data_IF_893575555354
#
_entry.id   IF_893575555354
#
_cell.length_a   1.000
_cell.length_b   1.000
_cell.length_c   1.000
_cell.angle_alpha   90.00
_cell.angle_beta   90.00
_cell.angle_gamma   90.00
#
_symmetry.space_group_name_H-M   'P 1'
#
loop_
_entity.id
_entity.type
_entity.pdbx_description
1 polymer ?
#
# COMPACT_ATOMS: atom_id res chain seq x y z
N UNK A 1 -6.49 -2.12 -21.74
CA UNK A 1 -7.16 -3.05 -20.48
C UNK A 1 -7.86 -2.90 -19.65
N UNK A 2 -8.91 -3.44 -19.79
CA UNK A 2 -10.36 -2.95 -18.72
C UNK A 2 -10.44 -4.62 -17.68
N UNK A 3 -10.45 -3.88 -16.43
CA UNK A 3 -10.01 -5.45 -15.37
C UNK A 3 -10.70 -5.35 -14.28
N UNK A 4 -11.99 -6.25 -13.96
CA UNK A 4 -12.36 -6.23 -12.74
C UNK A 4 -11.13 -6.88 -11.27
N UNK A 5 -11.11 -5.83 -10.19
CA UNK A 5 -10.05 -6.40 -9.33
C UNK A 5 -11.07 -6.85 -8.06
N UNK A 6 -10.80 -7.48 -7.45
CA UNK A 6 -11.62 -7.79 -6.13
C UNK A 6 -9.85 -6.98 -4.91
N UNK A 7 -10.32 -5.87 -4.68
CA UNK A 7 -9.29 -5.01 -3.75
C UNK A 7 -10.08 -4.81 -2.17
N UNK A 8 -9.21 -5.50 -1.23
CA UNK A 8 -9.83 -5.23 0.17
C UNK A 8 -11.00 -6.08 0.27
N UNK A 9 -11.77 -6.80 -0.53
CA UNK A 9 -13.10 -7.67 -0.51
C UNK A 9 -13.93 -6.49 -1.20
N UNK A 10 -13.59 -5.67 -2.08
CA UNK A 10 -14.60 -4.98 -3.13
C UNK A 10 -13.88 -5.26 -4.48
N UNK A 11 -15.18 -5.24 -5.45
CA UNK A 11 -15.15 -5.28 -6.73
C UNK A 11 -14.63 -3.62 -7.32
N UNK A 12 -13.76 -3.86 -8.02
CA UNK A 12 -13.02 -2.72 -8.60
C UNK A 12 -12.76 -2.75 -10.14
N UNK A 13 -13.52 -1.78 -10.62
CA UNK A 13 -13.18 -1.65 -12.06
C UNK A 13 -11.97 -0.41 -12.37
N UNK A 14 -10.61 -1.83 -12.91
CA UNK A 14 -9.45 -0.56 -13.10
C UNK A 14 -8.95 -0.74 -14.40
N UNK A 15 -8.31 0.19 -15.22
CA UNK A 15 -7.96 0.93 -16.23
C UNK A 15 -6.78 0.94 -16.81
N UNK A 16 -6.31 0.03 -16.97
CA UNK A 16 -4.63 0.09 -17.40
C UNK A 16 -4.38 0.19 -19.09
N UNK A 17 -3.32 1.49 -19.69
CA UNK A 17 -3.00 1.46 -21.08
C UNK A 17 -2.03 -0.06 -21.19
N UNK A 18 -2.00 0.23 -22.28
CA UNK A 18 -1.03 -1.12 -23.15
C UNK A 18 0.06 -1.06 -22.70
N UNK A 19 0.64 0.72 -23.38
CA UNK A 19 1.76 1.21 -23.33
C UNK A 19 2.58 1.07 -22.01
N UNK A 20 1.48 1.52 -20.65
CA UNK A 20 2.17 1.52 -19.45
C UNK A 20 2.07 0.44 -19.22
N UNK A 21 1.57 -0.83 -19.34
CA UNK A 21 1.67 -2.12 -18.98
C UNK A 21 3.05 -2.55 -19.52
N UNK A 22 3.58 -2.45 -20.24
CA UNK A 22 4.40 -2.92 -21.11
C UNK A 22 5.77 -1.98 -20.91
N UNK A 23 5.58 -1.03 -20.22
CA UNK A 23 6.42 0.08 -19.95
C UNK A 23 7.27 0.30 -18.86
N UNK A 24 6.31 -0.10 -17.71
CA UNK A 24 6.06 -0.09 -16.21
C UNK A 24 5.86 -1.01 -15.86
N UNK A 25 4.99 -1.78 -15.67
CA UNK A 25 4.03 -2.81 -14.84
C UNK A 25 5.16 -4.19 -15.03
N UNK A 26 5.56 -4.43 -16.23
CA UNK A 26 5.87 -5.81 -16.54
C UNK A 26 7.59 -5.66 -16.36
N UNK A 27 8.13 -4.25 -16.85
CA UNK A 27 9.61 -4.26 -16.65
C UNK A 27 9.99 -3.91 -15.28
N UNK A 28 8.77 -3.69 -14.02
CA UNK A 28 9.24 -3.42 -12.85
C UNK A 28 8.85 -4.90 -12.02
N UNK A 29 8.39 -6.04 -12.88
CA UNK A 29 7.73 -6.80 -11.88
C UNK A 29 9.12 -8.10 -12.68
N UNK A 30 9.51 -7.94 -13.58
CA UNK A 30 10.60 -8.44 -13.90
C UNK A 30 11.84 -8.34 -12.86
N UNK A 31 12.27 -7.03 -12.62
CA UNK A 31 13.23 -6.45 -12.22
C UNK A 31 12.96 -7.48 -10.50
N UNK A 32 11.77 -7.13 -9.81
CA UNK A 32 11.38 -7.47 -9.21
C UNK A 32 11.83 -9.17 -8.97
N UNK A 33 11.35 -9.88 -9.37
CA UNK A 33 11.79 -11.41 -9.77
C UNK A 33 13.48 -11.71 -9.91
N UNK A 34 14.21 -10.80 -10.59
CA UNK A 34 15.21 -10.79 -10.93
C UNK A 34 15.62 -10.39 -9.44
N UNK A 35 15.47 -9.81 -8.79
CA UNK A 35 16.03 -9.11 -6.97
C UNK A 35 15.54 -10.64 -6.51
N UNK A 36 14.28 -11.33 -6.22
CA UNK A 36 13.85 -12.35 -5.85
C UNK A 36 14.85 -13.61 -6.27
N UNK A 37 15.52 -13.82 -7.44
CA UNK A 37 16.25 -14.60 -7.71
C UNK A 37 17.60 -14.85 -7.36
N UNK A 38 18.60 -14.36 -6.60
CA UNK A 38 19.26 -13.25 -6.21
C UNK A 38 19.71 -14.12 -4.57
N UNK A 39 18.48 -14.68 -4.27
CA UNK A 39 18.56 -15.42 -2.97
C UNK A 39 16.90 -16.52 -2.91
N UNK A 40 16.57 -17.27 -3.53
CA UNK A 40 15.70 -17.79 -4.25
C UNK A 40 14.73 -18.77 -2.69
N UNK A 41 15.94 -19.29 -1.78
CA UNK A 41 15.78 -19.52 -0.05
C UNK A 41 15.04 -18.62 0.33
N UNK A 42 15.30 -17.44 0.21
CA UNK A 42 14.27 -16.07 1.63
C UNK A 42 13.56 -15.78 0.55
N UNK A 43 12.38 -15.50 1.39
CA UNK A 43 11.49 -14.72 1.05
C UNK A 43 12.02 -13.40 0.55
N UNK A 44 11.44 -12.39 -0.28
CA UNK A 44 11.78 -10.84 -1.07
C UNK A 44 10.80 -10.09 -0.45
N UNK A 45 10.57 -9.23 0.58
CA UNK A 45 10.09 -7.93 0.97
C UNK A 45 10.03 -6.77 0.16
N UNK A 46 9.13 -6.23 -0.50
CA UNK A 46 9.75 -5.23 -0.78
C UNK A 46 8.18 -4.05 -0.57
N UNK A 47 8.47 -3.01 -0.27
CA UNK A 47 7.72 -2.11 0.38
C UNK A 47 7.54 -0.91 -0.62
N UNK A 48 5.48 -0.52 -0.25
CA UNK A 48 5.57 0.42 -1.91
C UNK A 48 4.77 1.30 -0.83
N UNK A 49 5.24 2.41 -0.84
CA UNK A 49 5.41 3.06 0.19
C UNK A 49 4.21 4.44 -0.42
N UNK A 50 3.25 5.21 -0.36
CA UNK A 50 2.74 5.84 -1.36
C UNK A 50 1.53 6.52 -0.37
N UNK A 51 1.29 8.13 -0.98
CA UNK A 51 0.25 8.90 -0.12
C UNK A 51 -1.04 8.34 -0.05
N UNK A 52 -2.67 8.78 0.67
CA UNK A 52 -3.86 7.98 0.21
C UNK A 52 -4.05 8.62 -1.35
N UNK A 53 -4.97 7.73 -1.48
CA UNK A 53 -5.22 8.00 -2.31
C UNK A 53 -4.67 7.56 -4.23
N UNK A 54 -3.60 7.27 -4.21
CA UNK A 54 -2.54 6.71 -4.92
C UNK A 54 -2.97 5.98 -5.85
N UNK A 55 -3.79 4.07 -5.03
CA UNK A 55 -4.39 3.93 -5.71
C UNK A 55 -3.76 2.58 -5.73
N UNK A 56 -2.60 2.39 -4.31
CA UNK A 56 -1.52 1.38 -4.11
C UNK A 56 -2.11 0.54 -4.11
N UNK A 57 -3.33 -0.01 -3.37
CA UNK A 57 -3.50 -1.45 -3.57
C UNK A 57 -4.55 -1.85 -4.52
N UNK A 58 -4.94 -1.22 -5.32
CA UNK A 58 -5.38 -1.98 -6.56
C UNK A 58 -4.12 -2.29 -7.72
N UNK A 59 -3.54 -1.29 -7.26
CA UNK A 59 -2.29 -1.34 -8.51
C UNK A 59 -1.33 -2.55 -7.97
N UNK A 60 -1.22 -2.90 -6.70
CA UNK A 60 -0.44 -3.95 -6.30
C UNK A 60 -1.07 -5.24 -6.37
N UNK A 61 -2.73 -5.36 -6.28
CA UNK A 61 -3.50 -6.82 -6.74
C UNK A 61 -3.44 -6.60 -8.52
N UNK A 62 -3.20 -5.75 -9.10
CA UNK A 62 -3.34 -5.67 -10.40
C UNK A 62 -1.57 -6.28 -10.66
N UNK A 63 -1.11 -5.89 -10.19
CA UNK A 63 0.69 -7.00 -10.69
C UNK A 63 0.37 -8.44 -9.80
N UNK A 64 0.09 -8.74 -8.75
CA UNK A 64 -0.44 -10.38 -8.67
C UNK A 64 -1.47 -10.82 -9.63
N UNK A 65 -1.81 -9.97 -10.38
CA UNK A 65 -2.86 -10.61 -11.55
C UNK A 65 -1.66 -10.97 -12.56
N UNK A 66 -0.98 -9.59 -13.03
CA UNK A 66 -0.14 -9.74 -14.21
C UNK A 66 0.89 -10.97 -14.09
N UNK A 67 1.75 -11.34 -12.31
CA UNK A 67 2.46 -12.15 -12.03
C UNK A 67 1.58 -13.47 -12.29
N UNK A 68 0.34 -13.96 -12.21
CA UNK A 68 -0.20 -14.92 -12.84
C UNK A 68 -0.18 -15.69 -14.19
N UNK A 69 -0.36 -14.14 -15.05
CA UNK A 69 -0.32 -14.62 -16.59
C UNK A 69 0.77 -14.58 -16.95
N UNK A 70 1.87 -14.44 -16.31
CA UNK A 70 3.54 -14.87 -16.69
C UNK A 70 3.87 -16.08 -15.94
N UNK A 71 4.54 -16.81 -16.45
CA UNK A 71 4.99 -17.94 -16.18
C UNK A 71 6.77 -17.95 -15.96
N UNK A 72 7.21 -16.40 -16.51
CA UNK A 72 8.43 -16.19 -16.16
C UNK A 72 8.66 -15.41 -14.84
N UNK A 73 7.21 -15.09 -14.04
CA UNK A 73 7.36 -14.69 -13.16
C UNK A 73 7.07 -15.20 -11.51
N UNK A 74 7.46 -14.99 -10.80
CA UNK A 74 7.01 -16.00 -9.04
C UNK A 74 5.83 -15.57 -8.77
N UNK A 75 5.48 -16.57 -8.03
CA UNK A 75 4.20 -16.05 -7.83
C UNK A 75 4.44 -14.65 -6.79
N UNK A 76 3.41 -13.51 -6.70
CA UNK A 76 3.31 -12.56 -5.78
C UNK A 76 2.32 -12.02 -4.94
N UNK A 77 2.42 -12.03 -3.64
CA UNK A 77 1.44 -11.74 -2.71
C UNK A 77 1.42 -9.98 -2.30
N UNK A 78 0.37 -9.46 -2.38
CA UNK A 78 0.12 -8.04 -1.54
C UNK A 78 -0.31 -8.23 -0.21
N UNK A 79 0.31 -7.42 0.77
CA UNK A 79 0.14 -7.31 2.28
C UNK A 79 0.10 -6.03 2.73
N UNK A 80 -1.25 -5.57 2.79
CA UNK A 80 -2.09 -4.54 3.45
C UNK A 80 -1.51 -3.93 4.74
N UNK A 81 -0.65 -2.60 5.12
CA UNK A 81 -0.07 -2.36 6.51
C UNK A 81 -1.62 -1.76 6.93
N UNK A 82 -3.07 -2.29 6.56
CA UNK A 82 -4.12 -1.52 6.91
C UNK A 82 -4.29 -2.25 8.23
N UNK A 83 -4.33 -3.56 7.99
CA UNK A 83 -3.85 -4.68 9.03
C UNK A 83 -3.40 -4.15 10.28
N UNK A 84 -2.50 -3.57 10.69
CA UNK A 84 -1.96 -3.18 11.88
C UNK A 84 -2.38 -2.17 12.29
N UNK A 85 -3.58 -1.62 12.15
CA UNK A 85 -4.35 -0.32 13.00
C UNK A 85 -4.36 -0.97 14.05
N UNK A 86 -4.39 -0.05 15.19
CA UNK A 86 -5.06 0.15 16.35
C UNK A 86 -6.30 -0.60 16.75
N UNK A 87 -6.93 -1.38 17.45
CA UNK A 87 -8.72 -0.86 17.30
C UNK A 87 -8.89 -0.13 17.66
N UNK A 88 -10.07 0.11 17.29
CA UNK A 88 -10.82 1.09 17.76
C UNK A 88 -11.34 1.46 19.51
N UNK A 89 -11.71 0.22 20.14
CA UNK A 89 -11.59 0.38 21.49
C UNK A 89 -10.37 0.94 21.61
N UNK A 90 -9.37 0.74 21.55
CA UNK A 90 -7.49 1.08 21.99
C UNK A 90 -7.30 2.82 21.61
N UNK A 91 -8.19 2.76 20.63
CA UNK A 91 -8.16 4.10 20.01
C UNK A 91 -9.02 4.97 20.67
N UNK A 92 -10.25 4.94 20.94
CA UNK A 92 -10.85 5.32 22.69
C UNK A 92 -10.40 5.97 23.22
N UNK A 93 -9.83 5.08 23.94
CA UNK A 93 -8.94 4.99 25.13
C UNK A 93 -7.67 6.24 24.69
N UNK A 94 -7.05 6.34 23.80
CA UNK A 94 -6.43 7.04 24.05
C UNK A 94 -6.68 8.33 23.03
N UNK A 95 -7.86 8.62 22.60
CA UNK A 95 -8.77 9.90 21.89
C UNK A 95 -7.85 10.09 20.86
N UNK A 96 -7.06 9.12 19.73
CA UNK A 96 -7.05 9.12 18.80
C UNK A 96 -8.02 8.40 18.08
N UNK A 97 -8.92 8.21 17.73
CA UNK A 97 -10.27 7.30 17.47
C UNK A 97 -10.36 8.81 16.11
N UNK A 98 -10.33 9.94 15.73
CA UNK A 98 -10.79 11.24 14.86
C UNK A 98 -9.51 10.90 13.98
N UNK A 99 -8.28 10.50 14.61
CA UNK A 99 -7.05 10.74 13.63
C UNK A 99 -6.63 9.31 13.19
N UNK A 100 -7.62 8.10 12.80
CA UNK A 100 -7.53 7.14 12.25
C UNK A 100 -7.33 7.06 10.70
N UNK A 101 -6.04 6.74 10.63
CA UNK A 101 -5.02 6.58 9.50
C UNK A 101 -3.56 7.63 9.60
N UNK A 102 -3.88 8.14 10.66
CA UNK A 102 -2.32 8.83 10.88
C UNK A 102 -1.03 7.59 11.86
N UNK A 103 0.00 7.71 11.67
CA UNK A 103 0.92 6.74 11.84
C UNK A 103 0.78 6.71 13.31
N UNK A 104 0.52 7.57 14.09
CA UNK A 104 0.39 7.10 15.75
C UNK A 104 -1.10 6.29 15.88
N UNK A 105 -1.55 6.04 15.06
CA UNK A 105 -2.83 4.93 14.70
C UNK A 105 -2.59 3.38 14.60
N UNK A 106 -1.33 2.96 14.56
CA UNK A 106 -0.87 1.98 14.01
C UNK A 106 -0.27 1.41 14.62
N UNK A 107 -0.13 -0.09 15.00
CA UNK A 107 1.11 -0.81 15.44
C UNK A 107 2.14 -1.22 14.99
N UNK A 108 2.88 -0.53 15.28
CA UNK A 108 3.89 -0.52 13.89
C UNK A 108 4.81 -1.88 14.95
N UNK A 109 5.15 -2.33 16.15
CA UNK A 109 5.69 -2.73 16.75
C UNK A 109 5.66 -4.25 16.28
N UNK A 110 3.76 -4.55 16.00
CA UNK A 110 3.26 -5.75 15.56
C UNK A 110 3.19 -5.97 14.32
N UNK A 111 3.85 -4.82 13.65
CA UNK A 111 3.75 -5.10 12.42
C UNK A 111 5.06 -5.07 11.74
N UNK A 112 6.25 -5.21 12.85
CA UNK A 112 7.88 -5.49 12.74
C UNK A 112 7.79 -6.75 13.26
N UNK A 113 7.14 -7.16 14.28
CA UNK A 113 6.62 -8.62 14.74
C UNK A 113 6.22 -9.28 13.21
N UNK A 114 5.48 -9.18 12.94
CA UNK A 114 4.79 -9.87 11.40
C UNK A 114 5.69 -9.90 10.26
N UNK A 115 6.53 -8.96 10.27
CA UNK A 115 7.34 -8.63 9.20
C UNK A 115 8.69 -9.95 9.21
N UNK A 116 9.02 -9.77 10.25
CA UNK A 116 10.42 -11.31 11.01
C UNK A 116 9.72 -12.43 10.62
N UNK A 117 8.16 -13.00 10.80
CA UNK A 117 8.01 -13.93 10.27
C UNK A 117 7.57 -14.50 8.76
N UNK A 118 7.55 -12.83 8.22
CA UNK A 118 7.31 -13.16 6.76
C UNK A 118 8.72 -13.58 6.28
N UNK A 119 10.04 -12.91 6.79
CA UNK A 119 10.75 -13.14 6.30
C UNK A 119 11.53 -14.96 6.50
N UNK A 120 11.14 -15.51 7.38
CA UNK A 120 11.49 -16.19 8.19
C UNK A 120 10.71 -17.45 7.08
N UNK A 121 9.17 -17.27 7.35
CA UNK A 121 9.09 -18.46 6.52
C UNK A 121 7.29 -18.19 6.40
N UNK A 122 6.55 -18.92 6.06
CA UNK A 122 5.10 -19.20 5.87
C UNK A 122 4.39 -18.67 7.46
N UNK A 123 3.32 -17.99 7.01
CA UNK A 123 2.85 -17.27 8.57
C UNK A 123 1.55 -16.62 7.90
N UNK A 124 0.96 -16.07 8.59
CA UNK A 124 -0.61 -15.23 8.44
C UNK A 124 -0.49 -13.71 8.70
N UNK A 125 -1.32 -12.89 7.96
CA UNK A 125 -1.18 -11.54 8.04
C UNK A 125 -2.59 -11.04 8.32
N UNK A 126 -2.28 -10.01 9.09
CA UNK A 126 -3.77 -8.94 9.51
C UNK A 126 -4.29 -8.79 8.29
N UNK A 127 -5.84 -8.69 8.46
CA UNK A 127 -6.12 -7.37 7.27
C UNK A 127 -7.37 -6.22 7.88
N UNK A 128 -7.29 -5.55 7.27
CA UNK A 128 -8.30 -4.59 8.06
C UNK A 128 -9.68 -4.58 7.36
N UNK A 129 -10.75 -5.47 8.30
CA UNK A 129 -11.98 -4.90 8.14
C UNK A 129 -12.84 -3.90 7.46
N UNK A 130 -13.37 -2.99 6.84
CA UNK A 130 -13.79 -2.15 6.29
C UNK A 130 -15.39 -1.87 6.53
N UNK A 131 -15.58 -2.97 6.89
CA UNK A 131 -17.00 -2.96 7.57
C UNK A 131 -17.09 -3.05 9.21
N UNK A 132 -16.48 -3.99 9.48
CA UNK A 132 -16.02 -3.53 11.29
C UNK A 132 -15.32 -2.16 11.83
N UNK A 133 -14.73 -1.36 10.80
CA UNK A 133 -13.95 -0.84 10.94
C UNK A 133 -12.13 -0.95 11.91
N UNK A 134 -12.44 -2.16 11.65
CA UNK A 134 -11.04 -2.59 12.60
C UNK A 134 -10.27 -3.88 12.12
N UNK A 135 -9.10 -4.21 12.35
CA UNK A 135 -8.33 -5.14 12.26
C UNK A 135 -8.86 -6.71 12.38
N UNK A 136 -8.59 -7.26 11.26
CA UNK A 136 -8.73 -8.85 11.66
C UNK A 136 -7.38 -9.85 11.34
N UNK A 137 -7.22 -10.57 12.50
CA UNK A 137 -5.73 -11.03 12.85
C UNK A 137 -5.98 -12.49 11.50
N UNK A 138 -4.62 -12.61 11.72
CA UNK A 138 -4.83 -14.40 10.24
C UNK A 138 -5.69 -14.38 9.24
N UNK A 139 -5.75 -13.20 8.98
CA UNK A 139 -7.10 -12.91 7.76
C UNK A 139 -6.35 -13.75 6.45
N UNK A 140 -4.72 -13.35 6.02
CA UNK A 140 -4.28 -14.05 4.79
C UNK A 140 -3.23 -14.84 5.39
N UNK A 141 -3.10 -16.05 4.34
CA UNK A 141 -1.62 -16.84 4.41
C UNK A 141 -0.83 -16.38 3.62
N UNK A 142 0.21 -16.39 4.05
CA UNK A 142 1.99 -15.64 3.36
C UNK A 142 2.53 -16.65 3.07
N UNK A 143 2.64 -17.66 1.62
CA UNK A 143 2.87 -18.02 0.81
C UNK A 143 4.27 -17.86 -0.34
N UNK A 144 3.95 -16.53 -0.86
CA UNK A 144 4.45 -16.06 -1.78
C UNK A 144 5.43 -16.40 -1.94
N UNK A 145 7.05 -16.21 -3.00
CA UNK A 145 8.12 -15.89 -2.57
C UNK A 145 8.55 -14.95 -2.78
N UNK A 146 7.68 -13.59 -3.26
CA UNK A 146 7.88 -12.25 -3.28
C UNK A 146 7.01 -12.00 -3.13
N UNK A 147 7.10 -10.80 -2.06
CA UNK A 147 5.93 -10.51 -1.22
C UNK A 147 5.89 -8.55 -0.70
N UNK A 148 4.99 -7.86 -1.53
CA UNK A 148 5.13 -6.58 -1.42
C UNK A 148 4.01 -5.71 -0.56
N UNK A 149 4.41 -5.31 0.50
CA UNK A 149 3.99 -5.05 1.90
C UNK A 149 3.78 -3.67 1.02
N UNK A 150 2.51 -2.89 1.36
CA UNK A 150 1.95 -1.84 0.66
C UNK A 150 1.01 -0.88 1.88
N UNK A 151 1.49 0.00 2.08
CA UNK A 151 0.94 1.05 3.20
C UNK A 151 1.87 2.70 2.87
N UNK A 152 0.75 3.52 3.63
CA UNK A 152 1.41 4.94 3.50
C UNK A 152 2.47 5.30 4.16
N UNK A 153 2.80 4.27 5.37
CA UNK A 153 3.70 5.25 6.33
C UNK A 153 5.38 3.95 6.28
N UNK A 154 5.14 3.43 5.37
CA UNK A 154 6.99 2.15 5.43
C UNK A 154 7.70 3.17 5.26
N UNK A 155 7.70 4.05 4.54
CA UNK A 155 9.21 4.86 4.53
C UNK A 155 9.16 6.50 5.44
N UNK A 156 8.23 5.67 6.59
CA UNK A 156 8.43 7.39 7.08
C UNK A 156 9.53 7.44 8.12
N UNK A 157 10.17 8.98 7.89
CA UNK A 157 11.33 9.28 8.41
C UNK A 157 10.92 9.84 10.15
N UNK A 158 10.87 8.04 10.74
CA UNK A 158 10.07 8.55 12.28
C UNK A 158 10.86 7.51 12.98
N UNK A 159 11.27 7.39 14.03
CA UNK A 159 12.17 6.04 14.78
C UNK A 159 11.33 5.12 14.90
N UNK A 160 9.75 4.88 15.26
CA UNK A 160 9.30 3.40 15.51
C UNK A 160 9.15 3.39 14.19
N UNK A 161 9.56 3.87 12.79
CA UNK A 161 8.80 3.39 11.42
C UNK A 161 10.54 3.41 10.80
N UNK A 162 11.83 3.81 11.44
CA UNK A 162 12.64 3.17 11.01
C UNK A 162 13.46 1.86 10.89
N UNK A 163 12.72 1.25 12.15
CA UNK A 163 13.09 -0.05 12.38
C UNK A 163 12.74 -0.85 11.29
N UNK A 164 11.40 -0.73 10.53
CA UNK A 164 11.32 -1.78 9.21
C UNK A 164 12.02 -1.88 8.48
N UNK A 165 13.14 -0.87 8.21
CA UNK A 165 13.64 -0.55 6.93
C UNK A 165 14.80 -2.00 7.40
N UNK A 166 15.20 -2.77 7.87
CA UNK A 166 15.73 -3.57 7.97
C UNK A 166 14.70 -5.19 7.65
N UNK A 167 13.82 -5.34 7.44
CA UNK A 167 12.97 -6.17 6.30
C UNK A 167 12.65 -6.04 5.13
N UNK A 168 13.19 -4.54 4.82
CA UNK A 168 13.42 -4.53 3.07
C UNK A 168 14.27 -4.57 2.40
N UNK A 169 13.74 -5.58 1.52
CA UNK A 169 15.11 -5.25 0.61
C UNK A 169 14.85 -4.69 -0.64
N UNK A 170 13.81 -4.01 -0.83
CA UNK A 170 13.42 -3.05 -2.01
C UNK A 170 12.49 -2.29 -1.54
N UNK A 171 12.11 -0.84 -1.83
CA UNK A 171 11.44 0.33 -1.64
C UNK A 171 11.03 0.73 -3.21
N UNK A 172 9.45 1.08 -3.02
CA UNK A 172 9.49 1.76 -3.95
C UNK A 172 8.49 3.05 -3.12
N UNK A 173 8.42 3.84 -4.02
CA UNK A 173 7.43 5.09 -3.50
C UNK A 173 6.89 5.59 -4.90
N UNK A 174 5.24 6.13 -4.71
CA UNK A 174 4.57 6.47 -5.57
C UNK A 174 4.37 7.67 -5.32
N UNK A 175 4.89 9.15 -6.29
CA UNK A 175 4.55 9.97 -5.68
C UNK A 175 3.47 10.57 -6.70
N UNK A 176 2.56 11.90 -6.25
CA UNK A 176 1.65 12.41 -7.02
C UNK A 176 1.27 13.52 -6.58
N UNK A 177 0.79 14.89 -7.58
CA UNK A 177 0.68 15.79 -7.00
C UNK A 177 -0.07 15.85 -6.27
N UNK A 178 -0.29 16.76 -4.63
CA UNK A 178 -1.06 16.87 -3.57
C UNK A 178 -2.60 16.74 -4.17
N UNK A 179 -2.45 17.96 -5.30
CA UNK A 179 -4.06 18.55 -5.56
C UNK A 179 -5.07 17.33 -5.98
N UNK A 180 -4.37 16.66 -7.06
CA UNK A 180 -5.10 15.16 -7.52
C UNK A 180 -5.45 14.16 -6.46
N UNK A 181 -4.38 13.73 -5.81
CA UNK A 181 -4.75 12.95 -4.23
C UNK A 181 -6.43 13.56 -4.00
N UNK A 182 -6.24 15.31 -3.57
CA UNK A 182 -7.33 15.84 -3.10
C UNK A 182 -8.76 15.77 -3.53
N UNK A 183 -8.41 15.54 -4.59
CA UNK A 183 -9.39 15.36 -5.78
C UNK A 183 -10.20 14.23 -5.67
N UNK A 184 -8.95 13.02 -5.72
CA UNK A 184 -9.33 11.71 -5.91
C UNK A 184 -10.20 11.17 -4.50
N UNK A 185 -9.40 11.84 -3.22
CA UNK A 185 -10.19 11.17 -1.99
C UNK A 185 -11.15 11.72 -1.67
N UNK A 186 -11.72 13.27 -1.94
CA UNK A 186 -12.40 14.16 -1.96
C UNK A 186 -14.17 13.06 -2.62
N UNK A 187 -13.90 12.85 -4.22
CA UNK A 187 -14.68 11.89 -5.00
C UNK A 187 -14.73 10.71 -4.50
N UNK A 188 -13.97 10.04 -3.67
CA UNK A 188 -14.18 8.39 -3.05
C UNK A 188 -14.82 8.80 -1.94
N UNK A 189 -15.35 9.46 -0.82
CA UNK A 189 -16.10 9.89 -0.09
C UNK A 189 -17.47 10.26 -0.18
N UNK A 190 -17.72 10.64 -1.31
CA UNK A 190 -18.96 11.58 -2.05
C UNK A 190 -18.95 10.29 -2.66
N UNK A 191 -18.60 9.65 -3.45
CA UNK A 191 -19.33 8.03 -3.86
C UNK A 191 -19.22 7.25 -2.43
N UNK A 192 -19.03 7.33 -1.45
CA UNK A 192 -19.19 6.92 -0.45
C UNK A 192 -20.80 7.13 0.24
N UNK A 193 -21.36 8.29 -0.57
CA UNK A 193 -22.49 8.57 0.41
C UNK A 193 -22.28 10.29 1.01
N UNK A 194 -20.53 10.95 1.32
CA UNK A 194 -20.82 11.59 1.52
C UNK A 194 -20.83 12.77 0.77
N UNK A 195 -21.63 14.25 1.67
CA UNK A 195 -21.87 15.35 0.54
C UNK A 195 -20.56 16.06 0.49
N UNK A 196 -20.57 17.00 -0.72
CA UNK A 196 -19.03 17.15 -1.15
C UNK A 196 -18.65 18.21 -0.01
N UNK A 197 -19.28 19.28 1.20
CA UNK A 197 -19.03 19.71 2.14
C UNK A 197 -18.12 18.76 3.22
N UNK A 198 -19.26 17.76 3.42
CA UNK A 198 -18.37 17.43 4.83
C UNK A 198 -16.94 16.48 4.14
N UNK A 199 -17.40 15.78 3.01
CA UNK A 199 -15.75 15.43 2.14
C UNK A 199 -14.46 16.05 2.72
N UNK A 200 -15.16 17.48 2.27
CA UNK A 200 -14.12 18.49 1.84
C UNK A 200 -13.42 18.87 3.72
N UNK A 201 -14.03 19.04 4.56
CA UNK A 201 -14.32 18.92 5.34
C UNK A 201 -13.53 17.61 6.21
N UNK A 202 -13.81 16.64 5.74
CA UNK A 202 -13.20 15.17 6.41
C UNK A 202 -11.38 15.39 5.24
N UNK A 203 -11.28 15.43 4.39
CA UNK A 203 -9.88 15.70 3.79
C UNK A 203 -8.93 16.67 4.53
N UNK A 204 -9.49 18.44 4.91
CA UNK A 204 -8.97 19.13 5.27
C UNK A 204 -8.76 18.75 6.93
N UNK A 205 -9.33 17.96 7.79
CA UNK A 205 -8.70 17.64 8.99
C UNK A 205 -7.60 15.81 9.13
N UNK A 206 -8.18 15.50 7.81
CA UNK A 206 -7.65 13.63 8.34
C UNK A 206 -6.91 13.57 7.12
N UNK A 207 -7.03 13.49 5.90
CA UNK A 207 -6.75 12.79 4.72
C UNK A 207 -5.67 14.15 3.75
N UNK A 208 -5.26 15.33 4.10
CA UNK A 208 -4.81 15.93 3.52
C UNK A 208 -3.80 16.10 4.45
N UNK A 209 -3.58 16.58 5.75
CA UNK A 209 -2.63 15.99 6.90
C UNK A 209 -2.00 15.27 6.39
N UNK A 210 -2.67 14.07 6.20
CA UNK A 210 -1.69 12.62 5.96
C UNK A 210 -0.97 12.54 4.63
N UNK A 211 -1.83 12.88 3.70
CA UNK A 211 -1.32 13.14 1.93
C UNK A 211 0.22 14.25 1.84
N UNK A 212 -0.01 15.38 3.12
CA UNK A 212 1.17 16.49 3.31
C UNK A 212 2.19 15.40 4.06
N UNK A 213 2.77 14.59 5.24
CA UNK A 213 3.31 13.78 5.98
C UNK A 213 3.58 12.81 5.02
N UNK A 214 3.21 12.30 4.21
CA UNK A 214 3.72 11.09 3.72
C UNK A 214 4.56 11.63 2.34
N UNK A 215 4.22 12.76 1.44
CA UNK A 215 4.89 13.49 0.76
C UNK A 215 6.26 13.98 1.13
N UNK A 216 6.26 14.64 2.36
CA UNK A 216 7.15 15.42 2.71
C UNK A 216 8.12 14.81 3.78
N UNK A 217 7.69 13.84 4.22
CA UNK A 217 8.59 12.81 5.46
C UNK A 217 8.69 11.21 5.25
N UNK A 218 8.65 11.00 3.83
CA UNK A 218 8.94 9.56 3.95
C UNK A 218 10.55 9.61 3.02
N UNK A 219 11.50 8.94 3.99
CA UNK A 219 12.77 8.16 3.21
C UNK A 219 13.41 7.88 1.68
N UNK A 220 14.17 8.20 0.98
CA UNK A 220 14.12 8.15 -0.23
C UNK A 220 14.54 6.69 -0.32
N UNK A 221 13.03 6.39 -1.82
CA UNK A 221 12.47 4.91 -1.99
C UNK A 221 14.00 4.57 -3.29
N UNK A 222 14.47 3.26 -3.04
CA UNK A 222 14.99 2.81 -4.19
C UNK A 222 14.79 2.96 -5.67
N UNK A 223 13.30 3.29 -5.91
CA UNK A 223 12.44 3.43 -7.10
C UNK A 223 11.50 4.47 -6.66
N UNK A 224 11.63 5.18 -7.46
CA UNK A 224 9.97 6.07 -7.78
C UNK A 224 9.35 6.15 -8.83
N UNK A 225 7.84 6.06 -8.92
CA UNK A 225 7.44 5.72 -9.75
C UNK A 225 6.23 7.40 -9.20
N UNK A 226 6.00 7.95 -10.57
CA UNK A 226 4.39 8.70 -10.57
C UNK A 226 3.54 8.54 -11.20
N UNK A 227 2.69 9.42 -10.60
CA UNK A 227 1.56 9.08 -11.01
C UNK A 227 1.09 10.21 -11.98
N UNK A 228 0.05 9.70 -12.61
CA UNK A 228 -0.36 11.33 -14.12
C UNK A 228 -1.45 11.99 -13.30
N UNK A 229 -1.98 13.00 -14.00
CA UNK A 229 -3.58 13.20 -13.49
C UNK A 229 -4.41 12.68 -13.95
N UNK A 230 -4.32 11.80 -15.33
CA UNK A 230 -5.06 10.99 -15.71
C UNK A 230 -4.94 9.33 -14.62
N UNK A 231 -4.54 9.54 -13.72
CA UNK A 231 -3.77 8.21 -12.59
C UNK A 231 -3.49 7.27 -13.37
N UNK A 232 -2.15 7.74 -14.34
CA UNK A 232 -1.10 6.51 -15.21
C UNK A 232 -0.24 6.38 -14.11
N UNK A 233 0.63 5.81 -14.26
CA UNK A 233 2.21 5.91 -13.38
C UNK A 233 3.07 5.39 -14.70
N UNK A 234 4.59 5.95 -14.33
CA UNK A 234 5.57 6.25 -15.48
C UNK A 234 6.94 6.22 -14.31
N UNK A 235 8.10 5.78 -14.43
CA UNK A 235 8.96 5.46 -13.78
C UNK A 235 9.86 7.09 -14.22
N UNK A 236 10.24 7.88 -12.83
CA UNK A 236 11.20 8.93 -13.37
C UNK A 236 12.28 8.95 -14.29
N UNK A 237 12.25 9.56 -14.76
CA UNK A 237 13.77 9.63 -16.06
C UNK A 237 14.86 10.12 -14.96
#
# INVERSE_FOLDING_TARGET
MKIELTVNGLKIQAQYQNEEIENVHKPLLHMLAALQSVNPQRRTVVFLCAPPGTGKSTLTTFWEYLAQQDPELPAIQTLPMDGFHHYNSWLDVHQLRPFKGAPETFNVAKLAENLCRVVEGDCTWPQYDRQKHDPVEDALHVTAPLVIVEGNWLLLDDEKWLELASFCDFSIFIHAPAQILRERLISRKIAGGLTRQVAEAFYARTDGPNVERVLMNSRQANLIVEMTEEGRYHFTS
#
